data_IF_620013592522
#
_entry.id   IF_620013592522
#
_cell.length_a   1.000
_cell.length_b   1.000
_cell.length_c   1.000
_cell.angle_alpha   90.00
_cell.angle_beta   90.00
_cell.angle_gamma   90.00
#
_symmetry.space_group_name_H-M   'P 1'
#
loop_
_entity.id
_entity.type
_entity.pdbx_description
1 polymer ?
#
# COMPACT_ATOMS: atom_id res chain seq x y z
N UNK A 1 -11.35 27.05 -12.14
CA UNK A 1 -11.15 25.70 -11.78
C UNK A 1 -9.86 25.50 -11.79
N UNK A 2 -9.13 25.20 -10.61
CA UNK A 2 -7.94 24.97 -10.71
C UNK A 2 -7.42 23.38 -11.05
N UNK A 3 -6.81 24.05 -12.44
CA UNK A 3 -6.40 22.02 -13.11
C UNK A 3 -5.61 21.52 -11.87
N UNK A 4 -5.81 20.43 -11.53
CA UNK A 4 -5.02 19.46 -11.07
C UNK A 4 -4.40 19.32 -11.90
N UNK A 5 -2.85 19.24 -11.84
CA UNK A 5 -1.85 18.66 -12.58
C UNK A 5 -1.17 17.34 -11.62
N UNK A 6 -1.35 16.24 -12.50
CA UNK A 6 -0.69 15.47 -11.70
C UNK A 6 1.02 15.02 -12.22
N UNK A 7 2.06 14.84 -11.42
CA UNK A 7 3.24 14.86 -10.79
C UNK A 7 3.78 14.19 -12.73
N UNK A 8 5.00 14.64 -13.42
CA UNK A 8 5.28 14.50 -14.12
C UNK A 8 5.67 12.98 -14.14
N UNK A 9 5.38 12.25 -15.53
CA UNK A 9 5.64 10.54 -15.83
C UNK A 9 7.60 10.49 -15.63
N UNK A 10 7.98 9.88 -14.78
CA UNK A 10 9.40 9.91 -15.25
C UNK A 10 9.40 8.22 -16.21
N UNK A 11 9.99 8.00 -17.59
CA UNK A 11 9.53 7.30 -18.33
C UNK A 11 10.68 6.45 -18.11
N UNK A 12 11.77 6.82 -17.94
CA UNK A 12 13.21 5.83 -17.44
C UNK A 12 12.81 4.80 -16.05
N UNK A 13 11.86 5.15 -15.20
CA UNK A 13 11.53 4.57 -14.58
C UNK A 13 10.49 3.24 -15.35
N UNK A 14 9.40 3.53 -16.04
CA UNK A 14 8.16 2.84 -17.42
C UNK A 14 9.21 1.99 -18.00
N UNK A 15 10.29 2.37 -18.64
CA UNK A 15 11.26 1.69 -19.35
C UNK A 15 12.16 0.27 -19.00
N UNK A 16 12.46 0.58 -17.30
CA UNK A 16 12.94 -0.51 -16.69
C UNK A 16 11.94 -1.39 -16.01
N UNK A 17 10.52 -1.54 -16.20
CA UNK A 17 9.87 -2.14 -15.68
C UNK A 17 9.87 -3.28 -14.76
N UNK A 18 10.53 -4.36 -16.27
CA UNK A 18 10.60 -5.54 -16.22
C UNK A 18 12.10 -6.19 -15.30
N UNK A 19 13.09 -4.99 -15.07
CA UNK A 19 13.70 -5.49 -13.93
C UNK A 19 13.40 -5.17 -12.74
N UNK A 20 13.00 -3.70 -12.67
CA UNK A 20 12.27 -3.56 -11.40
C UNK A 20 11.29 -4.67 -10.63
N UNK A 21 10.14 -5.40 -11.80
CA UNK A 21 9.81 -6.84 -11.04
C UNK A 21 10.70 -7.53 -10.98
N UNK A 22 11.64 -7.83 -11.44
CA UNK A 22 12.70 -9.07 -11.16
C UNK A 22 13.21 -9.02 -9.60
N UNK A 23 13.56 -7.38 -9.91
CA UNK A 23 14.36 -7.12 -8.11
C UNK A 23 13.28 -7.13 -6.90
N UNK A 24 11.88 -6.87 -7.19
CA UNK A 24 11.06 -6.75 -5.90
C UNK A 24 10.36 -8.27 -5.89
N UNK A 25 10.57 -9.08 -7.02
CA UNK A 25 10.46 -10.32 -6.66
C UNK A 25 11.42 -11.78 -5.89
N UNK A 26 12.56 -10.48 -5.91
CA UNK A 26 13.82 -11.14 -4.94
C UNK A 26 13.81 -10.91 -3.76
N UNK A 27 13.08 -10.09 -3.28
CA UNK A 27 12.64 -9.26 -2.27
C UNK A 27 11.43 -9.82 -1.34
N UNK A 28 10.24 -10.15 -2.14
CA UNK A 28 9.44 -10.94 -1.42
C UNK A 28 8.50 -11.57 -2.18
N UNK A 29 7.76 -12.55 -1.84
CA UNK A 29 7.21 -13.59 -2.41
C UNK A 29 6.69 -13.34 -4.38
N UNK A 30 7.51 -13.94 -5.45
CA UNK A 30 6.83 -13.71 -6.79
C UNK A 30 5.53 -12.91 -6.63
N UNK A 31 4.40 -13.93 -5.88
CA UNK A 31 3.13 -13.76 -5.70
C UNK A 31 2.18 -12.35 -5.61
N UNK A 32 3.40 -11.97 -4.52
CA UNK A 32 3.20 -10.61 -4.01
C UNK A 32 3.17 -9.27 -4.56
N UNK A 33 3.81 -9.69 -6.28
CA UNK A 33 4.30 -8.67 -7.31
C UNK A 33 3.25 -8.66 -8.22
N UNK A 34 2.08 -7.91 -8.58
CA UNK A 34 1.87 -7.54 -9.20
C UNK A 34 2.12 -6.53 -10.84
N UNK A 35 1.90 -7.21 -11.74
CA UNK A 35 2.82 -6.15 -12.58
C UNK A 35 2.30 -6.39 -13.92
N UNK A 36 0.99 -7.49 -13.99
CA UNK A 36 0.38 -7.58 -15.17
C UNK A 36 -1.17 -6.36 -15.11
N UNK A 37 -1.48 -5.80 -16.64
CA UNK A 37 -2.93 -4.68 -16.26
C UNK A 37 -3.93 -4.76 -15.80
N UNK A 38 -4.48 -6.17 -15.85
CA UNK A 38 -5.62 -6.50 -15.27
C UNK A 38 -5.84 -6.37 -13.72
N UNK A 39 -4.43 -7.48 -13.47
CA UNK A 39 -4.29 -7.27 -11.51
C UNK A 39 -4.22 -5.83 -11.81
N UNK A 40 -3.65 -5.01 -12.01
CA UNK A 40 -3.59 -3.69 -11.65
C UNK A 40 -4.81 -2.54 -11.52
N UNK A 41 -5.72 -3.35 -12.64
CA UNK A 41 -6.46 -2.29 -12.61
C UNK A 41 -7.84 -2.58 -11.18
N UNK A 42 -7.67 -3.12 -10.11
CA UNK A 42 -8.17 -2.47 -8.69
C UNK A 42 -7.77 -1.27 -8.22
N UNK A 43 -6.53 -1.36 -8.57
CA UNK A 43 -5.48 0.25 -7.67
C UNK A 43 -5.59 1.07 -8.30
N UNK A 44 -6.13 1.45 -9.30
CA UNK A 44 -6.17 2.73 -10.09
C UNK A 44 -6.85 4.11 -9.47
N UNK A 45 -7.34 4.02 -8.24
CA UNK A 45 -8.35 4.85 -7.37
C UNK A 45 -8.04 4.36 -6.32
N UNK A 46 -8.26 5.40 -5.19
CA UNK A 46 -8.62 5.28 -4.22
C UNK A 46 -10.18 6.14 -4.06
N UNK A 47 -10.89 6.28 -2.73
CA UNK A 47 -12.28 6.46 -2.67
C UNK A 47 -12.17 7.69 -2.96
N UNK A 48 -11.32 9.09 -3.80
CA UNK A 48 -11.56 9.83 -4.42
C UNK A 48 -11.33 9.43 -5.83
N UNK A 49 -12.94 9.11 -6.08
CA UNK A 49 -12.73 8.27 -7.74
C UNK A 49 -12.77 9.18 -8.98
N UNK A 50 -13.01 10.31 -8.50
CA UNK A 50 -12.48 11.47 -9.60
C UNK A 50 -11.23 11.18 -10.08
N UNK A 51 -10.69 10.55 -9.74
CA UNK A 51 -9.60 10.54 -10.46
C UNK A 51 -8.79 8.79 -10.31
N UNK A 52 -7.82 8.56 -11.88
CA UNK A 52 -7.75 7.20 -12.02
C UNK A 52 -6.53 7.17 -12.31
N UNK A 53 -5.63 6.86 -11.93
CA UNK A 53 -4.04 6.03 -12.87
C UNK A 53 -3.32 4.40 -12.22
N UNK A 54 -3.28 3.99 -13.27
CA UNK A 54 -2.85 2.31 -13.14
C UNK A 54 -1.19 2.86 -12.50
N UNK A 55 -0.74 1.83 -11.24
CA UNK A 55 0.16 2.25 -10.62
C UNK A 55 1.12 1.19 -11.88
N UNK A 56 2.38 1.23 -11.98
CA UNK A 56 3.56 0.55 -12.77
C UNK A 56 3.31 -0.75 -12.28
N UNK A 57 3.81 -0.72 -10.47
CA UNK A 57 3.60 -2.52 -10.34
C UNK A 57 2.85 -2.05 -8.63
N UNK A 58 2.56 -3.65 -8.33
CA UNK A 58 1.97 -3.47 -6.99
C UNK A 58 2.55 -4.35 -6.02
N UNK A 59 2.83 -4.37 -4.47
CA UNK A 59 3.50 -5.02 -3.97
C UNK A 59 2.94 -4.95 -2.34
N UNK A 60 3.29 -6.66 -1.91
CA UNK A 60 2.38 -6.74 -0.77
C UNK A 60 3.09 -7.34 0.12
N UNK A 61 3.91 -6.60 0.48
CA UNK A 61 5.30 -6.37 2.02
C UNK A 61 3.91 -7.76 2.99
N UNK A 62 4.61 -9.00 3.95
CA UNK A 62 4.16 -8.91 5.10
C UNK A 62 5.12 -9.15 6.26
N UNK A 63 5.72 -8.13 6.30
CA UNK A 63 6.60 -7.60 7.49
C UNK A 63 7.41 -6.37 6.88
N UNK A 64 7.91 -5.86 8.29
CA UNK A 64 8.69 -4.54 8.36
C UNK A 64 9.94 -4.21 7.53
N UNK A 65 10.60 -5.72 7.46
CA UNK A 65 12.16 -5.92 6.88
C UNK A 65 11.68 -6.08 5.58
N UNK A 66 10.81 -6.55 4.80
CA UNK A 66 10.33 -6.82 3.73
C UNK A 66 10.07 -5.22 3.25
N UNK A 67 9.62 -4.38 3.80
CA UNK A 67 8.65 -2.60 3.58
C UNK A 67 10.24 -1.96 3.95
N UNK A 68 11.30 -2.01 4.72
CA UNK A 68 12.63 -1.59 4.37
C UNK A 68 13.55 -1.82 3.19
N UNK A 69 13.23 -3.46 2.86
CA UNK A 69 14.59 -3.62 1.61
C UNK A 69 13.29 -3.00 0.30
N UNK A 70 12.40 -2.64 -0.03
CA UNK A 70 11.36 -2.12 -1.15
C UNK A 70 11.60 -0.87 -0.94
N UNK A 71 11.36 -0.34 -0.10
CA UNK A 71 12.18 1.43 0.15
C UNK A 71 13.38 1.67 0.04
N UNK A 72 14.08 1.01 0.36
CA UNK A 72 15.52 0.85 0.03
C UNK A 72 16.11 1.13 -1.38
N UNK A 73 15.62 -0.18 -1.77
CA UNK A 73 16.02 -0.55 -3.32
C UNK A 73 15.31 0.67 -4.49
N UNK A 74 13.69 1.35 -4.33
CA UNK A 74 13.07 2.19 -4.22
C UNK A 74 13.60 3.64 -4.70
N UNK A 75 14.29 3.86 -3.29
CA UNK A 75 15.32 4.99 -3.42
C UNK A 75 16.24 5.10 -3.39
N UNK A 76 16.73 4.07 -3.78
CA UNK A 76 18.23 4.14 -4.87
C UNK A 76 17.86 3.86 -6.24
N UNK A 77 17.13 3.66 -6.69
CA UNK A 77 16.51 3.30 -8.13
C UNK A 77 15.83 4.82 -8.51
N UNK A 78 15.52 5.30 -7.49
CA UNK A 78 14.75 6.86 -7.58
C UNK A 78 13.25 6.68 -8.27
N UNK A 79 12.62 5.80 -8.08
CA UNK A 79 11.28 4.87 -7.68
C UNK A 79 10.44 5.93 -6.71
N UNK A 80 9.06 6.36 -7.60
CA UNK A 80 8.12 6.48 -6.67
C UNK A 80 7.28 5.45 -5.97
N UNK A 81 7.02 5.46 -4.48
CA UNK A 81 6.39 4.73 -4.00
C UNK A 81 4.99 5.41 -3.62
N UNK A 82 3.82 4.71 -3.43
CA UNK A 82 2.93 5.05 -2.77
C UNK A 82 2.45 4.34 -1.82
N UNK A 83 2.31 3.72 -0.27
CA UNK A 83 1.44 3.17 0.10
C UNK A 83 -0.07 3.51 0.27
N UNK A 84 -0.16 2.58 1.24
CA UNK A 84 -1.93 2.36 0.78
C UNK A 84 -2.10 1.69 1.88
N UNK A 85 -3.38 1.59 2.52
CA UNK A 85 -3.91 0.41 3.04
C UNK A 85 -5.07 0.00 2.50
N UNK A 86 -6.38 0.14 2.86
CA UNK A 86 -8.30 -0.17 2.04
C UNK A 86 -7.88 0.97 0.72
N UNK A 87 -7.48 1.91 0.84
CA UNK A 87 -7.86 2.47 -0.30
C UNK A 87 -8.91 3.64 0.09
N UNK A 88 -9.60 4.16 1.21
CA UNK A 88 -10.51 4.84 1.41
C UNK A 88 -10.39 5.87 1.44
N UNK A 89 -9.19 6.55 1.58
CA UNK A 89 -9.01 8.04 2.00
C UNK A 89 -9.65 8.56 0.73
N UNK A 90 -10.34 10.20 0.79
CA UNK A 90 -10.64 11.20 0.28
C UNK A 90 -9.84 12.38 0.04
N UNK A 91 -8.69 11.66 0.04
CA UNK A 91 -7.51 12.93 -0.35
C UNK A 91 -6.46 13.02 -1.99
N UNK A 92 -6.40 11.67 -1.76
CA UNK A 92 -5.70 11.25 -2.71
C UNK A 92 -4.14 10.74 -2.80
N UNK A 93 -4.48 10.45 -1.18
CA UNK A 93 -3.14 10.10 -0.51
C UNK A 93 -2.77 8.52 -0.91
N UNK A 94 -3.66 7.92 -1.31
CA UNK A 94 -3.11 6.54 -2.09
C UNK A 94 -3.49 6.45 -3.51
N UNK A 95 -3.66 7.72 -4.29
CA UNK A 95 -3.74 7.32 -5.67
C UNK A 95 -2.59 7.07 -6.11
N UNK A 96 -2.46 5.95 -6.77
CA UNK A 96 -0.99 5.44 -7.70
C UNK A 96 -0.71 6.98 -8.72
N UNK A 97 0.52 7.12 -9.21
CA UNK A 97 0.88 7.53 -9.85
C UNK A 97 1.85 5.93 -11.17
N UNK A 98 1.74 6.79 -12.52
CA UNK A 98 1.73 5.52 -13.57
C UNK A 98 3.39 5.32 -13.39
N UNK A 99 4.31 5.53 -12.75
CA UNK A 99 5.97 5.45 -12.51
C UNK A 99 6.14 5.08 -11.37
N UNK A 100 4.97 4.83 -10.46
CA UNK A 100 5.24 4.54 -9.18
C UNK A 100 5.01 3.17 -8.55
N UNK A 101 6.00 2.25 -7.53
CA UNK A 101 5.23 1.00 -7.12
C UNK A 101 4.55 1.63 -5.87
N UNK A 102 3.39 0.98 -5.88
CA UNK A 102 1.96 1.33 -5.10
C UNK A 102 1.98 0.21 -4.13
N UNK A 103 3.03 0.46 -2.70
CA UNK A 103 2.55 -0.59 -1.72
C UNK A 103 1.65 -0.88 -0.91
N UNK A 104 1.17 -1.96 -1.04
CA UNK A 104 0.05 -2.38 -0.35
C UNK A 104 -0.24 -3.02 0.94
N UNK A 105 -0.17 -2.64 1.99
CA UNK A 105 -0.24 -3.46 3.68
C UNK A 105 -1.37 -4.00 3.81
N UNK A 106 -2.20 -4.38 2.77
CA UNK A 106 -3.71 -5.32 3.72
C UNK A 106 -3.17 -6.53 3.99
N UNK A 107 -1.61 -6.95 4.09
CA UNK A 107 -1.16 -8.18 4.06
C UNK A 107 -0.88 -8.20 5.96
N UNK A 108 -0.29 -6.95 6.12
CA UNK A 108 -0.05 -6.17 7.97
C UNK A 108 -1.30 -6.24 8.80
N UNK A 109 -2.02 -7.31 8.65
CA UNK A 109 -3.44 -7.19 9.52
C UNK A 109 -2.84 -8.58 10.94
N UNK A 110 -2.30 -8.25 11.45
CA UNK A 110 -2.10 -8.84 13.31
C UNK A 110 -2.32 -7.80 14.09
N UNK A 111 -3.36 -7.90 15.23
CA UNK A 111 -3.33 -7.39 16.64
C UNK A 111 -2.22 -7.89 17.21
N UNK A 112 -1.22 -6.88 17.42
CA UNK A 112 0.13 -7.39 18.13
C UNK A 112 -0.40 -7.43 19.57
N UNK A 113 -0.82 -6.41 20.42
CA UNK A 113 -0.93 -6.54 21.58
C UNK A 113 -2.74 -5.54 21.88
N UNK A 114 -3.06 -6.17 23.06
CA UNK A 114 -4.56 -5.58 23.37
C UNK A 114 -4.29 -5.39 25.25
N UNK A 115 -4.30 -3.61 25.30
CA UNK A 115 -4.09 -3.45 26.83
C UNK A 115 -5.44 -2.78 27.12
N UNK A 116 -6.13 -3.41 27.76
CA UNK A 116 -7.32 -3.05 28.10
C UNK A 116 -7.75 -1.84 29.77
N UNK A 117 -6.31 -1.95 29.95
CA UNK A 117 -5.89 -0.87 31.53
C UNK A 117 -5.81 0.43 30.60
N UNK A 118 -4.85 0.93 29.51
CA UNK A 118 -5.18 1.90 29.25
C UNK A 118 -5.97 2.17 27.88
N UNK A 119 -6.44 1.30 27.70
CA UNK A 119 -7.64 1.16 26.63
C UNK A 119 -7.22 1.78 25.00
N UNK A 120 -6.20 1.04 24.90
CA UNK A 120 -5.01 0.81 23.44
C UNK A 120 -4.90 -0.51 22.94
N UNK A 121 -4.65 -0.09 21.69
CA UNK A 121 -4.26 -1.54 20.80
C UNK A 121 -3.38 -1.34 20.35
N UNK A 122 -2.15 -2.01 19.82
CA UNK A 122 -1.01 -2.38 18.93
C UNK A 122 -1.51 -3.17 17.61
N UNK A 123 -1.44 -2.26 16.84
CA UNK A 123 -2.23 -3.11 15.93
C UNK A 123 -1.32 -2.70 14.18
N UNK A 124 -1.27 -3.86 13.48
CA UNK A 124 -0.35 -3.45 12.05
C UNK A 124 -1.71 -2.82 11.41
N UNK A 125 -1.26 -1.84 10.48
CA UNK A 125 -1.64 -0.81 9.64
C UNK A 125 -2.76 -1.23 8.07
N UNK A 126 -2.60 -2.64 8.12
CA UNK A 126 -3.60 -3.80 7.82
C UNK A 126 -4.90 -4.27 8.25
N UNK A 127 -4.84 -3.97 9.87
CA UNK A 127 -6.19 -4.30 10.42
C UNK A 127 -7.05 -3.28 10.41
N UNK A 128 -8.42 -3.77 10.21
CA UNK A 128 -9.59 -2.97 10.40
C UNK A 128 -10.21 -2.28 11.50
N UNK A 129 -10.84 -1.62 11.51
CA UNK A 129 -11.42 -1.34 12.47
C UNK A 129 -12.57 -2.17 13.15
N UNK A 130 -13.15 -2.90 12.38
CA UNK A 130 -14.05 -3.95 12.56
C UNK A 130 -13.24 -5.05 12.85
N UNK A 131 -12.20 -5.27 12.74
CA UNK A 131 -11.41 -6.66 13.33
C UNK A 131 -10.99 -5.96 14.88
N UNK A 132 -10.35 -5.02 14.90
CA UNK A 132 -10.22 -4.44 16.59
C UNK A 132 -11.56 -4.48 16.95
N UNK A 133 -12.48 -3.96 17.23
CA UNK A 133 -14.12 -4.13 17.72
C UNK A 133 -14.33 -5.70 17.79
N UNK A 134 -13.99 -6.20 17.09
CA UNK A 134 -14.11 -8.20 16.89
C UNK A 134 -13.60 -8.56 17.82
N UNK A 135 -12.00 -8.45 18.22
CA UNK A 135 -11.22 -8.62 18.86
C UNK A 135 -11.32 -8.45 20.30
N UNK A 136 -12.47 -7.29 20.80
CA UNK A 136 -12.43 -6.71 22.04
C UNK A 136 -13.93 -6.72 22.45
N UNK A 137 -15.01 -7.41 21.85
CA UNK A 137 -16.46 -7.32 22.09
C UNK A 137 -16.31 -8.01 23.49
N UNK A 138 -15.59 -9.06 23.52
CA UNK A 138 -16.09 -10.10 24.65
C UNK A 138 -15.78 -9.56 26.06
N UNK A 139 -15.06 -8.39 25.93
CA UNK A 139 -14.74 -7.36 27.12
C UNK A 139 -15.57 -6.31 27.34
N UNK A 140 -16.75 -6.08 26.58
CA UNK A 140 -17.42 -4.71 26.45
C UNK A 140 -16.86 -3.66 25.82
N UNK A 141 -15.73 -3.82 24.84
CA UNK A 141 -15.05 -2.48 24.30
C UNK A 141 -15.40 -2.99 22.78
N UNK A 142 -15.36 -1.65 22.33
CA UNK A 142 -15.35 -1.54 21.24
C UNK A 142 -14.32 -0.61 20.26
N UNK A 143 -13.50 -0.68 19.07
CA UNK A 143 -13.09 0.62 18.27
C UNK A 143 -14.31 1.84 17.71
N UNK A 144 -13.92 3.11 17.96
CA UNK A 144 -14.68 4.19 17.89
C UNK A 144 -14.65 4.40 15.94
#
# INVERSE_FOLDING_TARGET
MTNLRMPKIDRRVISKKDTIVKNLKKIINPEHVLDHQDELKPYETDALSAYKQKPLIVVFPENTEQVSKILTYCNEERIKVVPRGAGTGLSGGALPLEDCVLMSLGKFNKILEIDYKNRCVVAQPGVTNLSITQAVQDKNFYYA
#
